data_IF_290252317013
#
_entry.id   IF_290252317013
#
_cell.length_a   1.000
_cell.length_b   1.000
_cell.length_c   1.000
_cell.angle_alpha   90.00
_cell.angle_beta   90.00
_cell.angle_gamma   90.00
#
_symmetry.space_group_name_H-M   'P 1'
#
loop_
_entity.id
_entity.type
_entity.pdbx_description
1 polymer ?
#
# COMPACT_ATOMS: atom_id res chain seq x y z
N UNK A 1 9.46 -7.19 -0.06
CA UNK A 1 8.75 -7.28 -1.57
C UNK A 1 7.77 -6.47 -2.56
N UNK A 2 7.80 -6.35 -3.95
CA UNK A 2 7.19 -5.60 -4.63
C UNK A 2 5.91 -6.00 -3.96
N UNK A 3 5.47 -6.70 -3.65
CA UNK A 3 3.66 -7.73 -3.76
C UNK A 3 3.34 -6.96 -2.24
N UNK A 4 4.10 -6.87 -1.12
CA UNK A 4 4.17 -6.27 0.15
C UNK A 4 4.32 -4.56 0.25
N UNK A 5 5.14 -4.31 -0.51
CA UNK A 5 4.68 -2.68 -0.68
C UNK A 5 3.39 -2.10 -1.23
N UNK A 6 3.01 -2.83 -2.39
CA UNK A 6 1.90 -2.46 -2.75
C UNK A 6 0.53 -2.75 -1.63
N UNK A 7 0.56 -3.75 -0.76
CA UNK A 7 -0.08 -4.14 0.01
C UNK A 7 -0.72 -2.81 1.38
N UNK A 8 1.14 -2.63 1.77
CA UNK A 8 1.47 -1.74 2.86
C UNK A 8 0.39 -0.15 2.20
N UNK A 9 0.71 0.01 1.14
CA UNK A 9 0.59 1.46 0.24
C UNK A 9 -0.89 1.33 0.06
N UNK A 10 -1.81 0.20 -0.27
CA UNK A 10 -3.01 0.07 -0.63
C UNK A 10 -3.84 0.10 1.20
N UNK A 11 -3.01 -0.28 2.20
CA UNK A 11 -3.06 -0.21 3.47
C UNK A 11 -3.47 1.37 4.32
N UNK A 12 -2.51 2.25 3.70
CA UNK A 12 -2.04 3.61 4.38
C UNK A 12 -3.43 4.39 3.39
N UNK A 13 -3.44 4.16 2.37
CA UNK A 13 -4.18 4.67 1.26
C UNK A 13 -6.27 4.44 1.72
N UNK A 14 -5.90 3.15 2.15
CA UNK A 14 -7.11 2.57 2.57
C UNK A 14 -8.16 2.80 4.07
N UNK A 15 -7.55 4.08 4.54
CA UNK A 15 -8.15 4.64 5.84
C UNK A 15 -9.28 5.68 4.97
N UNK A 16 -8.76 6.39 3.66
CA UNK A 16 -9.86 7.24 3.06
C UNK A 16 -9.39 8.60 3.27
N UNK A 17 -7.83 8.81 4.34
CA UNK A 17 -7.71 10.26 4.58
C UNK A 17 -6.74 10.43 3.65
N UNK A 18 -6.04 11.83 3.43
CA UNK A 18 -5.22 12.05 2.83
C UNK A 18 -3.69 11.74 3.42
N UNK A 19 -2.83 11.20 2.43
CA UNK A 19 -1.30 10.88 3.18
C UNK A 19 -0.45 11.06 2.40
N UNK A 20 0.63 11.89 3.01
CA UNK A 20 1.77 13.01 2.20
C UNK A 20 2.48 11.36 1.19
N UNK A 21 2.84 11.97 0.51
CA UNK A 21 3.37 11.39 -0.12
C UNK A 21 5.41 10.99 0.39
N UNK A 22 5.73 12.09 1.15
CA UNK A 22 6.71 12.01 2.14
C UNK A 22 6.54 10.40 3.29
N UNK A 23 5.15 10.14 3.75
CA UNK A 23 5.01 9.54 4.88
C UNK A 23 5.11 8.21 4.05
N UNK A 24 4.34 8.49 2.87
CA UNK A 24 4.51 7.27 2.02
C UNK A 24 5.31 6.55 1.74
N UNK A 25 6.65 7.42 1.20
CA UNK A 25 7.79 6.76 0.62
C UNK A 25 8.99 6.28 2.39
N UNK A 26 8.68 7.29 3.14
CA UNK A 26 9.61 6.58 4.54
C UNK A 26 8.35 4.95 4.90
N UNK A 27 7.05 5.25 5.21
CA UNK A 27 6.45 4.03 5.57
C UNK A 27 6.99 2.77 4.51
N UNK A 28 7.24 3.27 3.23
CA UNK A 28 7.05 2.03 2.43
C UNK A 28 8.53 2.01 2.32
N UNK A 29 9.54 2.75 2.51
CA UNK A 29 11.18 2.39 2.32
C UNK A 29 11.65 2.57 0.71
N UNK A 30 11.12 3.25 -0.01
CA UNK A 30 11.01 3.31 -1.40
C UNK A 30 11.46 4.68 -1.91
N UNK A 31 11.73 4.57 -3.07
CA UNK A 31 11.86 6.35 -3.35
C UNK A 31 10.98 6.64 -4.30
N UNK A 32 10.58 8.28 -4.97
CA UNK A 32 9.90 8.58 -5.79
C UNK A 32 8.89 7.31 -7.00
N UNK A 33 10.02 7.22 -7.71
CA UNK A 33 9.65 6.72 -8.93
C UNK A 33 8.83 5.14 -8.82
N UNK A 34 9.22 4.63 -7.34
CA UNK A 34 8.84 3.17 -7.05
C UNK A 34 7.49 3.64 -6.36
N UNK A 35 7.39 4.55 -5.90
CA UNK A 35 5.99 5.20 -5.65
C UNK A 35 5.04 5.45 -6.65
N UNK A 36 4.96 5.50 -7.40
CA UNK A 36 4.84 6.26 -8.86
C UNK A 36 4.14 4.95 -9.43
N UNK A 37 4.88 4.18 -9.68
CA UNK A 37 4.95 3.18 -10.41
C UNK A 37 3.62 1.92 -9.34
N UNK A 38 4.01 2.12 -8.00
CA UNK A 38 2.65 1.12 -7.32
C UNK A 38 2.02 1.85 -7.20
N UNK A 39 0.97 3.38 -7.35
CA UNK A 39 0.10 3.84 -7.29
C UNK A 39 -0.51 3.07 -8.83
N UNK A 40 0.36 3.67 -9.88
CA UNK A 40 0.02 2.99 -11.19
C UNK A 40 -0.68 1.58 -11.00
N UNK A 41 -0.40 0.55 -10.58
CA UNK A 41 -0.61 -0.56 -10.20
C UNK A 41 -1.79 -0.53 -9.48
N UNK A 42 -2.01 0.18 -8.63
CA UNK A 42 -3.18 0.28 -7.66
C UNK A 42 -4.08 0.98 -8.59
N UNK A 43 -3.91 1.62 -9.71
CA UNK A 43 -5.11 2.03 -10.40
C UNK A 43 -5.25 1.20 -11.53
N UNK A 44 -4.34 0.30 -12.02
CA UNK A 44 -4.55 -0.52 -13.04
C UNK A 44 -4.92 -2.03 -12.75
N UNK A 45 -4.48 -2.16 -11.89
CA UNK A 45 -4.26 -3.65 -11.18
C UNK A 45 -6.23 -4.16 -10.12
N UNK A 46 -6.32 -2.81 -9.48
CA UNK A 46 -7.27 -3.07 -8.52
C UNK A 46 -8.33 -1.68 -8.85
N UNK A 47 -8.02 -1.19 -10.37
CA UNK A 47 -9.45 0.13 -10.33
C UNK A 47 -9.72 1.27 -9.37
N UNK A 48 -8.46 1.44 -8.23
CA UNK A 48 -8.46 2.29 -7.50
C UNK A 48 -8.46 3.52 -8.35
N UNK A 49 -9.16 4.65 -7.64
CA UNK A 49 -9.29 5.97 -7.88
C UNK A 49 -8.64 6.60 -7.12
N UNK A 50 -7.15 7.19 -6.98
CA UNK A 50 -6.07 8.39 -6.62
C UNK A 50 -6.41 9.45 -6.78
N UNK A 51 -6.66 10.35 -5.82
CA UNK A 51 -6.45 11.46 -5.93
C UNK A 51 -5.19 12.02 -5.67
N UNK A 52 -4.34 13.06 -6.04
CA UNK A 52 -2.96 13.71 -5.52
C UNK A 52 -3.72 14.86 -5.29
N UNK A 53 -3.03 15.69 -4.42
CA UNK A 53 -3.01 17.06 -3.76
C UNK A 53 -2.03 17.53 -4.03
N UNK A 54 -2.24 19.10 -4.79
CA UNK A 54 -0.26 19.51 -5.11
C UNK A 54 -0.51 20.19 -3.52
N UNK A 55 -1.31 21.06 -3.15
CA UNK A 55 -1.44 21.93 -1.79
C UNK A 55 -0.64 21.02 -0.57
N UNK A 56 -0.93 19.78 -0.27
CA UNK A 56 -0.55 19.25 0.57
C UNK A 56 0.94 18.01 0.08
N UNK A 57 0.67 17.83 -0.98
CA UNK A 57 1.49 16.63 -2.26
C UNK A 57 1.30 15.48 -0.64
N UNK A 58 0.02 15.17 -1.50
CA UNK A 58 -0.64 14.16 -1.00
C UNK A 58 -1.70 13.32 -1.77
N UNK A 59 -1.71 11.91 -1.18
CA UNK A 59 -2.54 11.12 -1.68
C UNK A 59 -3.79 10.70 -1.20
N UNK A 60 -4.72 10.28 -1.83
CA UNK A 60 -6.04 10.29 -1.34
C UNK A 60 -6.95 9.26 -2.36
N UNK A 61 -7.60 7.98 -1.56
CA UNK A 61 -7.97 7.36 -2.15
C UNK A 61 -9.27 7.50 -2.17
N UNK A 62 -9.91 8.02 -3.05
CA UNK A 62 -11.28 8.34 -3.94
C UNK A 62 -12.55 7.49 -3.66
N UNK A 63 -12.04 6.09 -4.17
CA UNK A 63 -12.87 4.76 -5.00
C UNK A 63 -11.97 3.91 -4.34
N UNK A 64 -12.39 3.20 -3.62
CA UNK A 64 -11.38 1.78 -3.65
C UNK A 64 -11.16 1.10 -4.64
N UNK A 65 -12.72 0.85 -5.68
CA UNK A 65 -12.53 0.08 -6.50
C UNK A 65 -12.74 -1.27 -6.32
N UNK A 66 -11.59 -2.30 -6.22
CA UNK A 66 -11.72 -3.37 -5.79
C UNK A 66 -10.34 -3.74 -4.13
N UNK A 67 -10.15 -2.46 -4.12
CA UNK A 67 -9.70 -2.98 -2.85
C UNK A 67 -10.76 -2.41 -1.64
N UNK A 68 -11.47 -2.87 -1.69
CA UNK A 68 -12.57 -3.09 -0.56
C UNK A 68 -11.94 -3.65 0.81
N UNK A 69 -13.16 -3.05 1.92
CA UNK A 69 -13.07 -3.87 2.76
C UNK A 69 -12.39 -5.40 3.08
N UNK A 70 -13.00 -6.37 2.64
CA UNK A 70 -12.57 -7.28 2.51
C UNK A 70 -11.32 -7.63 2.16
N UNK A 71 -10.93 -7.19 0.75
CA UNK A 71 -9.63 -7.52 0.14
C UNK A 71 -8.41 -7.00 1.21
N UNK A 72 -8.79 -6.02 1.80
CA UNK A 72 -7.80 -5.15 2.48
C UNK A 72 -7.29 -5.82 3.60
N UNK A 73 -8.54 -7.00 4.72
CA UNK A 73 -7.93 -7.69 5.19
C UNK A 73 -7.52 -8.77 4.64
N UNK A 74 -7.62 -9.17 3.99
CA UNK A 74 -6.86 -10.41 3.05
C UNK A 74 -5.35 -10.06 2.86
N UNK A 75 -5.28 -8.58 2.13
CA UNK A 75 -3.94 -8.44 2.12
C UNK A 75 -3.03 -8.19 3.53
N UNK A 76 -3.88 -7.87 4.69
CA UNK A 76 -3.08 -7.69 5.87
C UNK A 76 -3.33 -9.15 6.83
N UNK A 77 -3.87 -9.92 5.98
CA UNK A 77 -3.91 -11.16 6.81
C UNK A 77 -2.22 -11.81 5.89
N UNK A 78 -2.61 -12.02 5.02
CA UNK A 78 -1.18 -12.22 4.15
C UNK A 78 0.28 -11.85 4.35
N UNK A 79 -0.28 -10.23 4.88
CA UNK A 79 1.31 -9.79 4.98
C UNK A 79 1.64 -9.77 6.27
N UNK A 80 0.73 -10.16 7.19
CA UNK A 80 0.88 -10.98 8.99
C UNK A 80 1.62 -12.20 8.94
N UNK A 81 0.86 -13.20 8.40
CA UNK A 81 1.11 -14.49 7.81
C UNK A 81 3.06 -14.75 7.43
N UNK A 82 2.71 -13.62 6.25
CA UNK A 82 4.52 -13.88 5.80
C UNK A 82 5.42 -13.18 6.67
N UNK A 83 5.35 -11.98 7.60
CA UNK A 83 5.88 -11.56 8.74
C UNK A 83 6.30 -12.86 9.59
N UNK A 84 5.38 -13.61 9.85
CA UNK A 84 5.37 -14.77 10.53
C UNK A 84 5.99 -16.05 10.42
N UNK A 85 5.52 -16.32 9.33
CA UNK A 85 6.49 -17.81 8.27
C UNK A 85 8.17 -17.57 8.41
N UNK A 86 8.35 -15.72 7.70
CA UNK A 86 9.67 -15.05 7.62
C UNK A 86 10.45 -15.60 9.64
N UNK A 87 9.93 -14.90 10.25
CA UNK A 87 10.02 -14.87 11.46
C UNK A 87 10.82 -16.48 11.73
N UNK A 88 9.72 -17.15 11.95
CA UNK A 88 9.74 -18.77 12.04
C UNK A 88 10.62 -19.39 11.18
N UNK A 89 11.03 -19.01 10.03
CA UNK A 89 12.39 -19.25 9.76
C UNK A 89 13.52 -19.05 10.37
N UNK A 90 13.64 -17.77 10.35
CA UNK A 90 14.81 -17.07 11.26
C UNK A 90 15.33 -17.83 12.29
N UNK A 91 14.22 -18.39 12.73
CA UNK A 91 14.12 -18.67 14.07
C UNK A 91 14.51 -19.68 14.65
N UNK A 92 14.17 -20.58 13.23
CA UNK A 92 14.29 -22.25 12.81
C UNK A 92 15.66 -22.55 12.72
N UNK A 93 16.44 -21.73 12.36
CA UNK A 93 17.68 -22.13 11.57
C UNK A 93 18.37 -21.82 12.87
#
# INVERSE_FOLDING_TARGET
TRQARIFKLANLLGTGKPVSAADIITSLECSEPTLTRALKELRESYSAEIKYSKAGHSYHLVNPGQLDKKTLRRMNEALAQNAELKTGESTGK
#
